data_IF_492043391163
#
_entry.id   IF_492043391163
#
_cell.length_a   1.000
_cell.length_b   1.000
_cell.length_c   1.000
_cell.angle_alpha   90.00
_cell.angle_beta   90.00
_cell.angle_gamma   90.00
#
_symmetry.space_group_name_H-M   'P 1'
#
loop_
_entity.id
_entity.type
_entity.pdbx_description
1 polymer ?
#
# COMPACT_ATOMS: atom_id res chain seq x y z
N UNK A 1 11.30 -0.46 12.57
CA UNK A 1 11.81 0.48 11.33
C UNK A 1 11.05 -0.48 10.25
N UNK A 2 10.18 0.63 10.06
CA UNK A 2 9.28 0.06 8.49
C UNK A 2 10.51 0.12 6.86
N UNK A 3 10.12 -0.84 6.75
CA UNK A 3 11.24 -0.95 5.10
C UNK A 3 10.58 -1.28 3.97
N UNK A 4 10.91 -0.33 3.09
CA UNK A 4 10.26 -0.43 1.93
C UNK A 4 10.85 -1.68 1.32
N UNK A 5 12.29 -1.67 0.94
CA UNK A 5 12.72 -2.82 0.45
C UNK A 5 12.25 -4.12 0.12
N UNK A 6 11.35 -4.17 1.04
CA UNK A 6 10.34 -5.74 1.08
C UNK A 6 9.39 -5.47 0.12
N UNK A 7 9.14 -4.06 -0.46
CA UNK A 7 8.07 -4.13 -1.51
C UNK A 7 9.01 -4.59 -2.78
N UNK A 8 8.39 -5.18 -3.95
CA UNK A 8 8.76 -5.23 -5.07
C UNK A 8 7.63 -5.23 -6.07
N UNK A 9 7.94 -4.55 -7.13
CA UNK A 9 7.12 -4.17 -8.40
C UNK A 9 7.45 -4.73 -9.76
N UNK A 10 6.82 -5.09 -10.52
CA UNK A 10 7.33 -6.03 -11.68
C UNK A 10 7.02 -5.55 -12.86
N UNK A 11 6.43 -4.26 -12.92
CA UNK A 11 5.99 -4.25 -14.54
C UNK A 11 6.84 -2.46 -14.63
N UNK A 12 8.39 -2.44 -14.31
CA UNK A 12 9.31 -1.46 -14.51
C UNK A 12 9.56 -1.14 -16.00
N UNK A 13 9.30 -2.18 -16.97
CA UNK A 13 9.41 -2.31 -17.86
C UNK A 13 8.10 -1.16 -19.36
N UNK A 14 7.32 -0.19 -18.40
CA UNK A 14 6.40 0.21 -19.14
C UNK A 14 6.10 2.02 -18.37
N UNK A 15 7.05 2.28 -19.15
CA UNK A 15 6.82 4.29 -18.29
C UNK A 15 5.62 4.71 -18.56
N UNK A 16 5.56 5.32 -17.64
CA UNK A 16 4.26 5.85 -16.76
C UNK A 16 3.87 6.94 -16.89
N UNK A 17 3.38 7.82 -17.62
CA UNK A 17 3.17 8.97 -17.30
C UNK A 17 2.88 9.52 -16.01
N UNK A 18 3.16 10.97 -15.23
CA UNK A 18 3.05 11.08 -13.99
C UNK A 18 1.36 10.63 -13.75
N UNK A 19 1.12 10.43 -12.87
CA UNK A 19 -0.47 10.14 -12.06
C UNK A 19 -0.12 11.20 -11.13
N UNK A 20 -1.47 11.95 -11.04
CA UNK A 20 -1.66 12.91 -10.08
C UNK A 20 -2.76 12.41 -9.03
N UNK A 21 -2.32 12.08 -8.11
CA UNK A 21 -3.75 11.90 -7.05
C UNK A 21 -3.87 13.06 -5.85
N UNK A 22 -5.20 12.96 -5.26
CA UNK A 22 -5.50 13.87 -4.25
C UNK A 22 -3.89 13.92 -3.15
N UNK A 23 -3.87 14.89 -2.44
CA UNK A 23 -2.91 14.85 -1.82
C UNK A 23 -3.27 13.75 -0.40
N UNK A 24 -3.01 12.92 0.86
CA UNK A 24 -3.43 12.00 1.43
C UNK A 24 -3.38 12.79 2.69
N UNK A 25 -4.40 12.94 3.24
CA UNK A 25 -4.68 13.74 4.59
C UNK A 25 -5.37 12.44 5.60
N UNK A 26 -5.48 12.73 7.21
CA UNK A 26 -5.71 12.01 7.97
C UNK A 26 -7.18 11.38 7.67
N UNK A 27 -7.83 12.10 6.82
CA UNK A 27 -9.61 11.95 6.50
C UNK A 27 -9.16 11.19 5.33
N UNK A 28 -8.28 10.92 4.45
CA UNK A 28 -8.45 10.46 3.36
C UNK A 28 -9.08 8.74 3.50
N UNK A 29 -9.92 8.25 2.87
CA UNK A 29 -10.30 6.47 3.02
C UNK A 29 -9.57 6.24 2.47
N UNK A 30 -8.86 4.93 2.16
CA UNK A 30 -8.61 4.21 1.83
C UNK A 30 -8.83 2.69 1.41
N UNK A 31 -8.98 1.95 0.38
CA UNK A 31 -9.33 0.93 0.74
C UNK A 31 -8.66 -0.02 -0.87
N UNK A 32 -8.68 -0.93 -0.66
CA UNK A 32 -8.60 -2.01 -1.44
C UNK A 32 -8.93 -1.47 -2.82
N UNK A 33 -8.09 -1.62 -4.21
CA UNK A 33 -8.86 -2.19 -5.41
C UNK A 33 -9.62 -3.28 -5.71
N UNK A 34 -11.20 -3.40 -6.12
CA UNK A 34 -11.88 -4.45 -6.07
C UNK A 34 -11.48 -5.13 -7.62
N UNK A 35 -10.22 -5.14 -7.96
CA UNK A 35 -10.01 -5.73 -9.28
C UNK A 35 -8.39 -6.34 -8.97
N UNK A 36 -7.80 -6.35 -8.03
CA UNK A 36 -6.82 -7.16 -7.62
C UNK A 36 -7.09 -8.33 -7.00
N UNK A 37 -6.14 -9.66 -7.64
CA UNK A 37 -6.04 -10.80 -6.96
C UNK A 37 -4.92 -10.86 -6.34
N UNK A 38 -5.26 -11.58 -5.36
CA UNK A 38 -4.05 -11.66 -4.40
C UNK A 38 -3.66 -13.08 -4.16
N UNK A 39 -2.14 -13.60 -3.68
CA UNK A 39 -2.20 -14.76 -2.92
C UNK A 39 -1.09 -15.03 -1.94
N UNK A 40 -0.67 -15.39 -0.80
CA UNK A 40 -0.12 -15.21 0.62
C UNK A 40 0.92 -16.68 0.78
N UNK A 41 2.06 -16.28 0.53
CA UNK A 41 2.94 -17.32 0.51
C UNK A 41 3.92 -17.43 1.52
N UNK A 42 3.71 -18.04 2.74
CA UNK A 42 5.31 -17.67 3.97
C UNK A 42 5.57 -16.13 3.95
N UNK A 43 4.21 -15.16 4.54
CA UNK A 43 4.36 -13.87 5.23
C UNK A 43 4.33 -13.06 4.09
N UNK A 44 4.46 -13.37 3.04
CA UNK A 44 4.72 -12.13 1.54
C UNK A 44 3.26 -12.47 0.96
N UNK A 45 2.66 -11.56 0.34
CA UNK A 45 1.11 -11.32 -0.33
C UNK A 45 1.72 -10.73 -1.98
N UNK A 46 1.53 -12.09 -2.45
CA UNK A 46 1.61 -11.31 -4.31
C UNK A 46 0.00 -10.50 -4.60
N UNK A 47 -0.09 -9.28 -5.15
CA UNK A 47 -1.00 -8.59 -5.50
C UNK A 47 -1.10 -8.19 -6.84
N UNK A 48 -2.08 -8.70 -7.72
CA UNK A 48 -2.09 -8.80 -9.37
C UNK A 48 -2.88 -7.54 -9.35
N UNK A 49 -2.90 -6.79 -10.73
CA UNK A 49 -3.68 -5.86 -10.84
C UNK A 49 -4.29 -5.98 -12.16
N UNK A 50 -5.26 -6.66 -12.33
CA UNK A 50 -5.84 -7.51 -13.45
C UNK A 50 -6.02 -6.44 -14.83
N UNK A 51 -6.53 -5.10 -14.18
CA UNK A 51 -6.83 -3.84 -14.93
C UNK A 51 -5.51 -3.35 -15.62
N UNK A 52 -4.10 -3.22 -14.92
CA UNK A 52 -2.99 -2.66 -15.31
C UNK A 52 -2.05 -4.05 -15.83
N UNK A 53 -2.59 -5.19 -15.66
CA UNK A 53 -1.38 -6.50 -16.20
C UNK A 53 0.01 -6.24 -15.29
N UNK A 54 -0.08 -5.99 -14.32
CA UNK A 54 1.31 -6.18 -13.32
C UNK A 54 0.40 -6.39 -12.25
N UNK A 55 1.71 -7.04 -11.32
CA UNK A 55 1.88 -6.78 -10.16
C UNK A 55 2.49 -6.48 -9.07
N UNK A 56 2.35 -6.71 -8.03
CA UNK A 56 3.52 -5.76 -6.68
C UNK A 56 3.33 -7.03 -5.66
N UNK A 57 4.54 -7.25 -5.38
CA UNK A 57 5.15 -8.33 -4.27
C UNK A 57 5.09 -7.68 -2.69
N UNK A 58 4.60 -7.78 -1.63
CA UNK A 58 4.96 -6.96 -0.69
C UNK A 58 4.94 -8.56 0.96
N UNK A 59 5.88 -7.78 1.58
CA UNK A 59 6.20 -8.65 2.84
C UNK A 59 5.97 -7.76 3.74
N UNK A 60 5.88 -8.20 5.44
CA UNK A 60 5.94 -7.14 6.16
C UNK A 60 4.66 -6.35 6.23
N UNK A 61 5.29 -5.03 6.27
CA UNK A 61 4.22 -3.88 6.68
C UNK A 61 3.22 -3.88 5.30
N UNK A 62 3.71 -4.43 4.07
CA UNK A 62 3.28 -4.04 2.99
C UNK A 62 1.70 -4.86 3.12
N UNK A 63 1.79 -6.39 3.41
CA UNK A 63 1.28 -7.23 4.08
C UNK A 63 0.24 -6.82 5.32
N UNK A 64 0.61 -6.00 6.33
CA UNK A 64 -0.02 -5.55 7.18
C UNK A 64 -1.29 -4.54 6.61
N UNK A 65 -0.70 -3.77 5.93
CA UNK A 65 -1.72 -2.63 5.33
C UNK A 65 -2.57 -3.73 4.71
N UNK A 66 -1.83 -4.05 3.95
CA UNK A 66 -3.08 -4.55 2.66
C UNK A 66 -4.09 -5.02 3.64
N UNK A 67 -3.67 -5.68 4.89
CA UNK A 67 -4.98 -6.59 5.77
C UNK A 67 -5.92 -5.16 6.13
N UNK A 68 -4.75 -4.84 6.97
CA UNK A 68 -6.06 -3.43 7.41
C UNK A 68 -7.06 -2.56 6.14
N UNK A 69 -6.75 -2.70 5.19
CA UNK A 69 -7.63 -2.05 4.86
C UNK A 69 -8.86 -2.81 3.95
N UNK A 70 -9.36 -3.90 5.31
CA UNK A 70 -10.71 -4.61 4.85
C UNK A 70 -11.47 -4.92 6.11
N UNK A 71 -12.24 -4.10 6.26
CA UNK A 71 -12.84 -2.88 5.91
C UNK A 71 -11.96 -1.45 5.08
N UNK A 72 -12.39 -0.77 4.56
CA UNK A 72 -11.62 0.43 3.91
C UNK A 72 -11.64 1.39 5.26
N UNK A 73 -10.33 2.19 5.42
CA UNK A 73 -9.88 2.51 6.94
C UNK A 73 -9.52 4.32 6.55
N UNK A 74 -9.56 5.41 6.96
CA UNK A 74 -8.88 6.78 6.93
C UNK A 74 -7.22 6.23 7.37
N UNK A 75 -6.72 7.34 6.44
CA UNK A 75 -4.86 7.46 6.86
C UNK A 75 -4.93 7.43 8.50
N UNK A 76 -5.47 8.19 8.53
CA UNK A 76 -5.15 8.35 10.14
C UNK A 76 -5.62 6.86 10.97
N UNK A 77 -6.47 6.42 10.72
CA UNK A 77 -6.75 4.74 11.41
C UNK A 77 -5.78 4.06 11.23
N UNK A 78 -5.02 3.65 9.79
CA UNK A 78 -3.91 2.96 9.10
C UNK A 78 -2.83 3.45 10.22
N UNK A 79 -2.40 4.42 10.46
CA UNK A 79 -1.52 4.72 10.83
C UNK A 79 -1.62 4.64 12.16
N UNK A 80 -2.69 4.98 13.42
CA UNK A 80 -2.53 4.73 14.30
C UNK A 80 -2.84 2.86 14.52
N UNK A 81 -3.15 2.49 13.71
CA UNK A 81 -2.82 0.54 14.01
C UNK A 81 -1.39 0.48 13.83
N UNK A 82 -1.06 0.83 12.78
CA UNK A 82 0.66 0.66 12.93
C UNK A 82 1.84 1.29 13.72
N UNK A 83 1.38 2.07 13.97
CA UNK A 83 1.79 2.87 15.28
C UNK A 83 2.02 1.98 16.98
N UNK A 84 1.04 1.45 17.17
CA UNK A 84 0.59 0.67 18.09
C UNK A 84 1.35 -0.66 17.99
N UNK A 85 1.30 -1.52 16.59
CA UNK A 85 2.36 -2.69 16.78
C UNK A 85 3.84 -2.42 16.27
N UNK A 86 4.67 -0.88 15.81
CA UNK A 86 5.97 -1.20 15.55
C UNK A 86 6.43 -0.09 16.22
N UNK A 87 7.64 -0.85 16.46
CA UNK A 87 8.27 -0.11 17.20
C UNK A 87 9.36 1.01 16.56
N UNK A 88 8.33 2.22 16.11
CA UNK A 88 9.04 3.32 15.67
C UNK A 88 8.19 4.94 15.83
N UNK A 89 8.92 5.89 15.23
CA UNK A 89 8.26 6.80 15.75
C UNK A 89 6.92 7.18 14.72
N UNK A 90 6.03 7.89 15.30
CA UNK A 90 4.68 8.20 14.27
C UNK A 90 4.95 8.53 13.23
N UNK A 91 6.59 9.27 13.22
CA UNK A 91 6.72 10.14 12.05
C UNK A 91 7.48 9.44 10.85
N UNK A 92 8.20 8.62 11.29
CA UNK A 92 8.73 7.34 10.59
C UNK A 92 7.55 6.48 9.92
N UNK A 93 6.72 6.70 10.72
CA UNK A 93 6.05 5.23 9.74
C UNK A 93 4.76 6.20 8.84
N UNK A 94 4.97 7.72 9.25
CA UNK A 94 3.39 8.57 8.59
C UNK A 94 4.64 8.65 6.80
N UNK A 95 5.89 8.39 7.37
CA UNK A 95 6.40 8.66 6.01
C UNK A 95 6.68 7.49 5.25
N UNK A 96 7.06 6.20 5.40
CA UNK A 96 7.06 5.11 5.10
C UNK A 96 5.66 4.71 4.72
N UNK A 97 4.78 4.85 5.34
CA UNK A 97 3.49 4.33 4.63
C UNK A 97 3.16 5.40 3.25
N UNK A 98 3.01 6.43 3.57
CA UNK A 98 2.52 7.69 2.49
C UNK A 98 3.91 6.87 1.00
N UNK A 99 4.77 6.73 1.44
CA UNK A 99 6.09 6.27 0.18
C UNK A 99 5.05 4.92 -0.23
N UNK A 100 4.95 3.80 0.41
CA UNK A 100 4.61 2.72 -0.06
C UNK A 100 2.79 2.46 -0.81
N UNK A 101 2.55 3.66 0.10
CA UNK A 101 0.64 4.00 -0.35
C UNK A 101 0.86 4.36 -2.07
N UNK A 102 2.08 5.53 -2.21
CA UNK A 102 1.98 6.63 -2.88
C UNK A 102 2.51 5.24 -4.83
N UNK A 103 3.40 4.33 -4.21
CA UNK A 103 3.44 3.34 -5.43
C UNK A 103 2.16 2.75 -5.89
N UNK A 104 1.39 1.94 -4.55
CA UNK A 104 0.12 1.28 -4.85
C UNK A 104 -0.71 1.88 -4.66
N UNK A 105 -0.91 3.33 -5.28
CA UNK A 105 -1.94 3.84 -6.00
C UNK A 105 -1.89 3.93 -7.53
N UNK A 106 0.24 4.39 -7.53
CA UNK A 106 0.17 4.50 -9.00
C UNK A 106 -0.36 3.26 -9.66
N UNK A 107 0.37 1.79 -8.97
CA UNK A 107 -0.08 0.73 -9.61
C UNK A 107 -1.78 0.01 -9.35
N UNK A 108 -2.68 1.04 -9.43
CA UNK A 108 -3.43 0.64 -8.93
C UNK A 108 -4.33 -0.88 -8.01
N UNK A 109 -3.55 -0.71 -6.82
CA UNK A 109 -3.61 -1.67 -5.77
C UNK A 109 -4.25 -1.38 -4.53
N UNK A 110 -4.38 -0.20 -4.52
CA UNK A 110 -5.50 0.64 -3.48
C UNK A 110 -6.20 1.60 -4.37
N UNK A 111 -6.97 2.22 -3.67
CA UNK A 111 -7.83 3.42 -4.07
C UNK A 111 -7.53 4.15 -3.25
N UNK A 112 -7.84 5.20 -3.19
CA UNK A 112 -8.50 6.73 -2.25
C UNK A 112 -9.87 7.62 -2.94
N UNK A 113 -10.35 7.98 -1.69
CA UNK A 113 -11.66 8.39 -1.84
C UNK A 113 -12.05 9.88 -1.20
#
# INVERSE_FOLDING_TARGET
MLESKQVTMSSENSPQPPVSFPPITDATLISRSPTVLTAEVDGEILMMSIERGCYFSANDVGLDIWRRLDPPCSFADLIDGLAADYDATKATIVEDVRALLSRMLTEDIVRVA
#
